data_IF_777374685461
#
_entry.id   IF_777374685461
#
_cell.length_a   1.000
_cell.length_b   1.000
_cell.length_c   1.000
_cell.angle_alpha   90.00
_cell.angle_beta   90.00
_cell.angle_gamma   90.00
#
_symmetry.space_group_name_H-M   'P 1'
#
loop_
_entity.id
_entity.type
_entity.pdbx_description
1 polymer ?
#
# COMPACT_ATOMS: atom_id res chain seq x y z
N UNK A 1 14.71 10.45 -3.34
CA UNK A 1 15.80 9.01 -3.73
C UNK A 1 14.25 8.33 -4.76
N UNK A 2 13.29 7.94 -3.73
CA UNK A 2 12.12 7.38 -4.67
C UNK A 2 11.82 7.79 -5.92
N UNK A 3 11.49 9.50 -5.53
CA UNK A 3 10.75 10.32 -6.42
C UNK A 3 11.91 10.11 -8.28
N UNK A 4 12.81 9.91 -7.33
CA UNK A 4 14.40 9.70 -8.61
C UNK A 4 13.70 8.45 -10.05
N UNK A 5 13.07 7.19 -9.12
CA UNK A 5 13.39 6.70 -10.27
C UNK A 5 12.61 7.00 -10.93
N UNK A 6 12.72 6.50 -12.70
CA UNK A 6 11.73 6.67 -13.93
C UNK A 6 11.86 5.10 -13.95
N UNK A 7 10.68 4.34 -14.70
CA UNK A 7 9.96 3.53 -15.19
C UNK A 7 8.98 2.65 -14.24
N UNK A 8 8.59 1.58 -14.70
CA UNK A 8 7.83 0.49 -14.15
C UNK A 8 8.18 -0.22 -12.84
N UNK A 9 7.95 -0.35 -11.73
CA UNK A 9 8.61 -0.54 -11.02
C UNK A 9 7.73 -0.95 -9.53
N UNK A 10 7.77 -2.47 -9.20
CA UNK A 10 7.31 -2.81 -7.44
C UNK A 10 8.71 -3.68 -6.97
N UNK A 11 8.89 -3.19 -5.75
CA UNK A 11 9.97 -3.89 -5.31
C UNK A 11 9.50 -3.36 -3.54
N UNK A 12 10.44 -4.50 -2.54
CA UNK A 12 10.40 -4.75 -1.64
C UNK A 12 11.57 -4.55 -1.15
N UNK A 13 12.44 -3.85 0.12
CA UNK A 13 13.60 -3.59 0.49
C UNK A 13 13.77 -3.36 1.88
N UNK A 14 14.38 -4.60 2.50
CA UNK A 14 14.49 -5.28 3.98
C UNK A 14 16.06 -4.92 4.16
N UNK A 15 16.19 -3.87 5.00
CA UNK A 15 17.56 -3.64 5.74
C UNK A 15 17.26 -4.28 7.50
N UNK A 16 18.03 -5.32 7.55
CA UNK A 16 18.13 -6.33 8.46
C UNK A 16 18.99 -5.27 9.79
N UNK A 17 20.26 -4.23 9.59
CA UNK A 17 20.51 -3.95 10.32
C UNK A 17 19.88 -2.81 11.18
N UNK A 18 18.76 -2.15 10.70
CA UNK A 18 18.25 -1.38 10.88
C UNK A 18 16.70 -2.02 11.81
N UNK A 19 16.43 -3.03 11.14
CA UNK A 19 14.96 -3.61 11.04
C UNK A 19 14.09 -3.26 9.96
N UNK A 20 14.82 -2.53 9.03
CA UNK A 20 13.49 -1.45 8.58
C UNK A 20 13.40 -2.03 7.31
N UNK A 21 11.89 -1.63 6.80
CA UNK A 21 11.41 -2.26 5.48
C UNK A 21 11.04 -1.05 4.75
N UNK A 22 11.08 -1.36 3.46
CA UNK A 22 11.00 -0.33 2.63
C UNK A 22 9.97 -0.50 1.39
N UNK A 23 8.94 -0.30 0.93
CA UNK A 23 8.05 -1.34 0.01
C UNK A 23 7.21 -0.09 -0.91
N UNK A 24 7.93 0.16 -1.96
CA UNK A 24 7.64 0.97 -3.17
C UNK A 24 6.79 0.45 -4.38
N UNK A 25 5.82 1.02 -5.26
CA UNK A 25 5.27 1.04 -6.52
C UNK A 25 5.27 2.01 -7.67
N UNK A 26 5.11 1.81 -8.25
CA UNK A 26 5.43 3.08 -9.40
C UNK A 26 4.27 3.93 -9.55
N UNK A 27 4.08 5.36 -9.53
CA UNK A 27 3.25 6.07 -9.91
C UNK A 27 2.08 5.58 -10.63
N UNK A 28 2.11 4.99 -11.53
CA UNK A 28 1.42 3.91 -12.30
C UNK A 28 0.24 3.08 -11.99
N UNK A 29 1.17 2.36 -10.88
CA UNK A 29 0.90 0.70 -10.63
C UNK A 29 0.96 0.07 -11.65
N UNK A 30 1.99 0.22 -12.38
CA UNK A 30 1.98 -1.00 -13.68
C UNK A 30 2.64 -2.21 -13.53
N UNK A 31 3.49 -2.11 -12.44
CA UNK A 31 3.72 -3.56 -11.94
C UNK A 31 3.04 -3.95 -10.97
N UNK A 32 2.21 -4.85 -10.65
CA UNK A 32 1.29 -5.49 -9.73
C UNK A 32 2.24 -5.68 -7.99
N UNK A 33 1.76 -5.27 -7.69
CA UNK A 33 1.85 -5.63 -6.44
C UNK A 33 0.82 -5.58 -5.05
N UNK A 34 0.57 -6.98 -4.16
CA UNK A 34 -0.23 -7.15 -3.47
C UNK A 34 0.72 -6.93 -1.86
N UNK A 35 0.26 -7.07 -1.11
CA UNK A 35 0.45 -7.37 0.58
C UNK A 35 -0.56 -7.56 1.21
N UNK A 36 -0.37 -8.63 2.24
CA UNK A 36 -1.28 -9.26 3.13
C UNK A 36 -0.58 -9.77 4.60
N UNK A 37 -1.49 -9.79 5.50
CA UNK A 37 -1.28 -10.57 6.91
C UNK A 37 -1.22 -12.08 7.00
N UNK A 38 -0.23 -12.70 7.27
CA UNK A 38 -0.41 -14.18 7.51
C UNK A 38 -0.57 -14.93 8.50
N UNK A 39 -0.94 -15.71 8.98
CA UNK A 39 -2.03 -15.94 9.61
C UNK A 39 -1.18 -16.09 10.84
N UNK A 40 0.30 -16.45 10.90
CA UNK A 40 1.42 -16.19 11.77
C UNK A 40 1.68 -15.12 12.08
N UNK A 41 0.74 -13.52 11.71
CA UNK A 41 0.97 -12.11 11.83
C UNK A 41 2.21 -11.63 11.12
N UNK A 42 2.72 -12.32 10.16
CA UNK A 42 3.70 -11.80 9.43
C UNK A 42 3.10 -10.93 8.37
N UNK A 43 3.66 -9.52 7.95
CA UNK A 43 3.52 -9.28 6.26
C UNK A 43 4.04 -10.07 5.53
N UNK A 44 3.30 -10.48 4.00
CA UNK A 44 3.72 -10.87 3.22
C UNK A 44 3.72 -9.93 2.25
N UNK A 45 4.51 -9.76 0.45
CA UNK A 45 4.49 -9.68 -0.47
C UNK A 45 4.26 -10.93 -1.78
N UNK A 46 3.25 -10.21 -2.56
CA UNK A 46 4.29 -11.09 -3.94
C UNK A 46 3.01 -10.02 -5.33
N UNK A 47 3.79 -10.15 -6.15
CA UNK A 47 2.95 -9.81 -7.35
C UNK A 47 2.45 -10.57 -8.20
N UNK A 48 1.48 -11.98 -7.42
CA UNK A 48 0.82 -12.85 -7.66
C UNK A 48 -0.16 -12.70 -6.41
N UNK A 49 -1.32 -12.57 -6.52
CA UNK A 49 -2.38 -12.65 -5.55
C UNK A 49 -2.80 -14.09 -5.16
N UNK A 50 -2.41 -15.06 -6.12
CA UNK A 50 -2.57 -16.89 -5.85
C UNK A 50 -2.01 -16.96 -4.70
N UNK A 51 -0.66 -16.54 -4.78
CA UNK A 51 0.13 -17.50 -3.79
C UNK A 51 -0.03 -16.33 -1.94
N UNK A 52 -0.47 -14.86 -2.46
CA UNK A 52 -1.01 -14.65 -0.99
C UNK A 52 -2.34 -15.12 -0.88
N UNK A 53 -3.15 -15.35 -1.35
CA UNK A 53 -4.50 -16.38 -0.92
C UNK A 53 -4.44 -17.37 0.54
N UNK A 54 -3.10 -18.59 -0.56
CA UNK A 54 -3.02 -19.49 0.11
C UNK A 54 -2.38 -19.24 1.79
N UNK A 55 -1.78 -17.96 2.15
CA UNK A 55 -1.11 -17.82 3.44
C UNK A 55 -2.16 -16.49 4.27
N UNK A 56 -2.90 -15.61 3.66
CA UNK A 56 -3.23 -14.84 4.15
C UNK A 56 -5.02 -15.03 4.48
N UNK A 57 -5.33 -15.82 3.09
CA UNK A 57 -6.81 -15.76 3.56
C UNK A 57 -7.53 -14.64 3.14
N UNK A 58 -8.43 -13.73 3.52
CA UNK A 58 -8.76 -12.64 3.25
C UNK A 58 -8.11 -11.09 3.77
N UNK A 59 -6.83 -11.26 4.80
CA UNK A 59 -6.36 -10.66 4.78
C UNK A 59 -5.19 -9.68 3.84
N UNK A 60 -5.55 -9.65 3.04
CA UNK A 60 -4.96 -9.59 1.89
C UNK A 60 -5.37 -8.14 1.11
N UNK A 61 -4.60 -7.76 0.20
CA UNK A 61 -5.24 -6.00 -0.84
C UNK A 61 -4.27 -5.77 -1.39
N UNK A 62 -4.54 -5.39 -2.79
CA UNK A 62 -3.50 -4.30 -3.54
C UNK A 62 -2.69 -3.58 -2.71
N UNK A 63 -1.11 -3.61 -3.21
CA UNK A 63 -0.49 -2.25 -2.50
C UNK A 63 -1.27 -1.09 -3.07
N UNK A 64 -1.26 0.00 -2.73
CA UNK A 64 -1.57 1.24 -3.28
C UNK A 64 -1.08 2.04 -4.26
N UNK A 65 -1.00 2.35 -5.72
CA UNK A 65 -0.63 2.64 -6.82
C UNK A 65 -0.11 3.99 -6.19
N UNK A 66 1.29 4.23 -6.43
CA UNK A 66 2.06 6.03 -6.00
C UNK A 66 2.15 6.34 -4.82
N UNK A 67 2.56 4.54 -3.75
CA UNK A 67 2.59 5.06 -2.47
C UNK A 67 3.99 3.91 -2.06
N UNK A 68 4.41 4.54 -1.32
CA UNK A 68 5.58 3.64 -0.68
C UNK A 68 4.86 3.64 1.02
N UNK A 69 5.31 2.49 1.35
CA UNK A 69 5.46 1.74 2.92
C UNK A 69 6.83 1.88 3.39
N UNK A 70 7.22 2.63 5.09
CA UNK A 70 8.45 2.66 5.75
C UNK A 70 7.86 2.31 6.78
N UNK A 71 8.32 1.31 8.13
CA UNK A 71 8.03 1.14 9.13
C UNK A 71 8.98 2.33 10.02
N UNK A 72 10.20 2.68 9.43
CA UNK A 72 11.22 3.86 9.84
C UNK A 72 10.58 5.08 9.81
N UNK A 73 10.00 5.24 8.52
CA UNK A 73 9.12 7.03 8.15
C UNK A 73 7.72 6.58 8.89
N UNK A 74 7.12 5.67 9.23
CA UNK A 74 5.93 6.00 9.84
C UNK A 74 4.85 6.00 8.69
N UNK A 75 5.20 4.46 8.36
CA UNK A 75 3.68 3.62 7.77
C UNK A 75 3.86 4.34 6.42
N UNK A 76 2.69 3.87 5.69
CA UNK A 76 2.27 4.14 4.10
C UNK A 76 1.80 5.42 3.75
N UNK A 77 2.53 6.33 2.58
CA UNK A 77 2.18 7.73 1.70
C UNK A 77 2.12 7.44 0.37
N UNK A 78 2.03 8.46 0.75
CA UNK A 78 1.48 8.12 -1.65
C UNK A 78 2.74 9.52 -1.96
N UNK A 79 2.94 9.54 -3.10
CA UNK A 79 4.11 10.47 -3.77
C UNK A 79 3.09 11.68 -3.67
N UNK A 80 2.32 11.86 -4.53
CA UNK A 80 1.70 13.20 -4.63
C UNK A 80 1.06 13.87 -3.47
N UNK A 81 0.80 13.19 -2.97
CA UNK A 81 0.30 13.58 -2.03
C UNK A 81 0.39 12.96 -0.49
N UNK A 82 1.95 13.59 0.11
CA UNK A 82 2.42 12.97 1.34
C UNK A 82 1.93 13.33 2.42
N UNK A 83 1.07 14.27 2.71
CA UNK A 83 0.74 14.77 3.70
C UNK A 83 -0.95 14.32 4.24
N UNK A 84 -1.60 13.47 2.81
CA UNK A 84 -3.09 13.19 2.80
C UNK A 84 -2.62 11.39 3.38
N UNK A 85 -3.61 11.03 4.16
CA UNK A 85 -3.91 9.92 4.99
C UNK A 85 -4.38 9.23 3.79
N UNK A 86 -3.46 8.04 3.81
CA UNK A 86 -4.11 6.40 2.94
C UNK A 86 -4.65 5.79 4.05
N UNK A 87 -6.10 5.60 3.52
CA UNK A 87 -7.36 4.40 4.54
C UNK A 87 -7.37 3.49 3.63
N UNK A 88 -7.44 2.35 4.37
CA UNK A 88 -8.45 1.23 3.68
C UNK A 88 -9.33 1.40 3.84
N UNK A 89 -10.09 0.62 2.84
CA UNK A 89 -11.80 0.92 2.66
C UNK A 89 -12.10 -0.51 2.01
N UNK A 90 -12.96 -1.31 3.50
CA UNK A 90 -13.53 -2.81 3.23
C UNK A 90 -13.82 -3.14 2.05
N UNK A 91 -13.24 -4.11 1.44
CA UNK A 91 -14.14 -5.13 0.34
C UNK A 91 -15.02 -6.06 1.09
N UNK A 92 -16.12 -5.93 -0.06
CA UNK A 92 -17.72 -7.02 0.34
C UNK A 92 -16.76 -7.84 0.14
N UNK A 93 -17.81 -9.26 0.89
CA UNK A 93 -17.69 -10.23 1.68
C UNK A 93 -17.09 -11.21 0.23
N UNK A 94 -17.89 -10.52 -0.86
CA UNK A 94 -17.66 -11.45 -2.14
C UNK A 94 -16.16 -11.53 -2.62
N UNK A 95 -15.82 -10.55 -2.47
CA UNK A 95 -14.42 -10.16 -3.21
C UNK A 95 -12.76 -11.35 -2.39
N UNK A 96 -11.94 -11.02 -3.46
CA UNK A 96 -10.96 -11.71 -2.83
C UNK A 96 -10.22 -11.26 -1.81
N UNK A 97 -9.80 -9.62 -2.22
CA UNK A 97 -9.02 -9.07 -1.16
C UNK A 97 -10.41 -8.26 0.05
N UNK A 98 -9.67 -8.13 1.42
CA UNK A 98 -10.17 -7.69 2.32
C UNK A 98 -10.36 -6.61 2.57
N UNK A 99 -9.52 -5.74 1.60
CA UNK A 99 -9.68 -4.02 1.66
C UNK A 99 -9.25 -3.60 0.17
N UNK A 100 -9.15 -2.34 -0.44
CA UNK A 100 -8.55 -1.64 -0.74
C UNK A 100 -8.22 -0.54 -0.32
N UNK A 101 -6.71 0.51 -0.68
CA UNK A 101 -5.94 1.54 0.14
C UNK A 101 -6.53 3.07 -0.89
N UNK A 102 -7.40 4.35 -0.81
CA UNK A 102 -7.25 5.37 -0.82
C UNK A 102 -6.69 6.45 -0.84
N UNK A 103 -6.42 7.35 -1.16
CA UNK A 103 -5.93 8.65 -0.66
C UNK A 103 -7.13 9.47 -0.46
N UNK A 104 -7.09 9.73 1.04
CA UNK A 104 -8.17 10.88 1.27
C UNK A 104 -7.54 12.10 1.02
N UNK A 105 -8.37 13.02 -0.30
CA UNK A 105 -8.53 14.51 -0.51
C UNK A 105 -8.53 15.29 0.99
N UNK A 106 -8.12 16.05 1.04
CA UNK A 106 -8.19 17.23 2.18
C UNK A 106 -9.72 17.80 2.06
N UNK A 107 -10.86 17.52 2.53
CA UNK A 107 -12.32 18.05 2.13
C UNK A 107 -11.81 19.69 2.30
N UNK A 108 -12.18 20.20 1.21
CA UNK A 108 -12.13 21.77 1.19
C UNK A 108 -13.47 22.44 1.99
N UNK A 109 -13.01 22.56 2.77
CA UNK A 109 -14.68 23.08 3.78
C UNK A 109 -14.94 24.25 2.70
N UNK A 110 -15.91 23.97 2.24
CA UNK A 110 -16.74 24.56 1.75
C UNK A 110 -17.45 25.32 2.93
N UNK A 111 -17.01 26.56 3.68
CA UNK A 111 -18.07 27.19 4.59
C UNK A 111 -19.27 28.02 3.79
N UNK A 112 -20.01 27.12 3.61
CA UNK A 112 -21.57 27.68 3.13
C UNK A 112 -21.68 28.76 4.92
N UNK A 113 -21.69 29.68 4.50
CA UNK A 113 -21.73 31.10 4.96
C UNK A 113 -23.44 30.86 5.12
N UNK A 114 -24.16 31.17 6.39
CA UNK A 114 -25.22 31.33 7.10
C UNK A 114 -25.32 31.97 7.88
#
# INVERSE_FOLDING_TARGET
MLAQLTGSYAFVLFDKSTNSLLVASDPEGRVPLFWGITADGCVAFSDDIDMLKGSCGKSLAPFPQGCFYSNALGGLKCYENPKHKVTAVPADEEEICGATFKVVEGSTVLTALH
#
